data_IF_700710841105
#
_entry.id   IF_700710841105
#
_cell.length_a   1.000
_cell.length_b   1.000
_cell.length_c   1.000
_cell.angle_alpha   90.00
_cell.angle_beta   90.00
_cell.angle_gamma   90.00
#
_symmetry.space_group_name_H-M   'P 1'
#
loop_
_entity.id
_entity.type
_entity.pdbx_description
1 polymer ?
#
# COMPACT_ATOMS: atom_id res chain seq x y z
N UNK A 1 18.34 30.78 -4.36
CA UNK A 1 18.04 30.58 -5.89
C UNK A 1 17.86 28.86 -6.05
N UNK A 2 19.13 28.32 -6.74
CA UNK A 2 19.34 27.09 -6.66
C UNK A 2 19.08 25.67 -5.69
N UNK A 3 19.39 26.23 -4.52
CA UNK A 3 18.99 25.29 -3.09
C UNK A 3 17.32 25.50 -3.03
N UNK A 4 16.56 26.39 -3.51
CA UNK A 4 15.37 26.72 -3.05
C UNK A 4 14.44 25.76 -4.57
N UNK A 5 15.01 26.07 -5.65
CA UNK A 5 14.84 25.28 -6.36
C UNK A 5 14.51 23.86 -6.74
N UNK A 6 15.93 23.16 -6.08
CA UNK A 6 15.81 22.01 -5.72
C UNK A 6 15.59 21.37 -4.89
N UNK A 7 15.29 22.08 -4.03
CA UNK A 7 13.97 21.76 -2.52
C UNK A 7 12.89 21.47 -2.93
N UNK A 8 12.13 22.22 -3.99
CA UNK A 8 10.63 23.03 -4.43
C UNK A 8 10.66 21.73 -5.56
N UNK A 9 11.33 21.14 -6.22
CA UNK A 9 11.64 20.18 -7.22
C UNK A 9 11.25 18.86 -6.31
N UNK A 10 12.02 18.69 -5.45
CA UNK A 10 12.58 17.86 -4.26
C UNK A 10 11.35 17.25 -3.60
N UNK A 11 10.09 18.49 -2.82
CA UNK A 11 9.32 18.31 -2.78
C UNK A 11 8.57 17.99 -3.90
N UNK A 12 7.85 18.13 -4.77
CA UNK A 12 6.78 17.83 -5.68
C UNK A 12 7.60 16.43 -6.63
N UNK A 13 8.71 15.85 -6.73
CA UNK A 13 8.86 14.39 -7.23
C UNK A 13 8.69 13.78 -6.10
N UNK A 14 9.25 14.01 -5.16
CA UNK A 14 8.41 12.74 -3.67
C UNK A 14 6.95 13.32 -3.72
N UNK A 15 6.01 13.61 -4.51
CA UNK A 15 4.54 13.82 -4.15
C UNK A 15 3.96 13.11 -5.27
N UNK A 16 5.21 13.13 -6.67
CA UNK A 16 4.52 12.97 -7.80
C UNK A 16 5.79 12.21 -8.58
N UNK A 17 5.55 10.71 -9.61
CA UNK A 17 6.56 9.97 -9.90
C UNK A 17 7.45 10.47 -10.53
N UNK A 18 7.61 11.53 -10.65
CA UNK A 18 8.69 12.41 -11.29
C UNK A 18 10.16 11.65 -10.88
N UNK A 19 10.70 11.43 -9.85
CA UNK A 19 11.93 10.49 -9.51
C UNK A 19 12.28 9.25 -10.78
N UNK A 20 11.38 8.67 -11.37
CA UNK A 20 11.33 7.84 -12.20
C UNK A 20 11.76 7.96 -13.61
N UNK A 21 11.76 8.98 -14.14
CA UNK A 21 11.99 10.23 -15.24
C UNK A 21 14.10 10.46 -15.08
N UNK A 22 14.54 9.81 -15.56
CA UNK A 22 16.04 10.29 -15.38
C UNK A 22 16.62 11.21 -16.07
N UNK A 23 15.47 11.93 -16.92
CA UNK A 23 15.82 13.65 -17.87
C UNK A 23 15.32 14.50 -16.28
N UNK A 24 13.99 14.59 -15.57
CA UNK A 24 14.27 15.62 -14.80
C UNK A 24 14.77 15.33 -13.36
N UNK A 25 16.14 14.59 -13.30
CA UNK A 25 16.97 14.25 -12.28
C UNK A 25 18.27 14.54 -12.80
N UNK A 26 18.65 14.71 -14.03
CA UNK A 26 19.87 14.47 -14.61
C UNK A 26 20.67 16.06 -14.42
N UNK A 27 19.68 17.43 -14.18
CA UNK A 27 20.10 18.45 -14.72
C UNK A 27 20.42 18.76 -12.71
N UNK A 28 19.60 18.32 -11.80
CA UNK A 28 19.91 18.36 -10.26
C UNK A 28 21.51 17.92 -10.47
N UNK A 29 21.67 16.53 -10.47
CA UNK A 29 23.07 15.90 -10.62
C UNK A 29 24.45 16.56 -11.93
N UNK A 30 23.85 17.04 -12.05
CA UNK A 30 25.07 17.93 -13.08
C UNK A 30 24.90 19.39 -12.59
N UNK A 31 24.26 20.15 -11.91
CA UNK A 31 24.10 21.67 -11.22
C UNK A 31 25.21 20.79 -9.89
N UNK A 32 24.49 19.95 -9.04
CA UNK A 32 25.36 19.48 -7.87
C UNK A 32 26.86 19.16 -8.28
N UNK A 33 27.36 18.71 -9.37
CA UNK A 33 28.89 18.17 -9.80
C UNK A 33 29.02 19.57 -10.08
N UNK A 34 29.15 20.34 -10.71
CA UNK A 34 29.53 21.47 -10.89
C UNK A 34 29.48 22.49 -9.76
N UNK A 35 28.71 22.27 -8.93
CA UNK A 35 28.77 22.85 -7.70
C UNK A 35 30.36 22.74 -6.98
N UNK A 36 30.55 21.23 -6.81
CA UNK A 36 31.22 20.41 -6.22
C UNK A 36 32.68 20.52 -7.10
N UNK A 37 33.08 20.73 -8.28
CA UNK A 37 33.79 20.88 -9.20
C UNK A 37 34.53 22.30 -9.22
N UNK A 38 33.48 23.44 -8.54
CA UNK A 38 34.35 24.70 -9.18
C UNK A 38 35.21 25.32 -7.94
N UNK A 39 36.57 25.20 -8.41
CA UNK A 39 37.28 25.84 -7.71
C UNK A 39 37.33 26.78 -6.21
N UNK A 40 37.29 26.38 -5.20
CA UNK A 40 37.21 27.15 -3.74
C UNK A 40 38.34 28.00 -4.02
N UNK A 41 37.85 29.45 -4.47
CA UNK A 41 38.65 30.66 -3.76
C UNK A 41 38.30 31.01 -2.50
N UNK A 42 39.77 30.29 -1.51
CA UNK A 42 39.75 30.03 -0.24
C UNK A 42 38.10 31.49 0.76
N UNK A 43 37.25 31.19 0.86
CA UNK A 43 36.85 32.12 1.87
C UNK A 43 36.86 31.12 3.29
N UNK A 44 37.39 31.57 4.64
CA UNK A 44 37.29 31.10 5.53
C UNK A 44 36.17 30.47 5.83
N UNK A 45 36.24 29.18 5.70
CA UNK A 45 35.03 28.35 6.06
C UNK A 45 34.29 28.45 7.57
N UNK A 46 33.50 29.17 7.75
CA UNK A 46 32.79 29.19 8.92
C UNK A 46 32.27 27.67 9.13
N UNK A 47 33.02 26.32 10.09
CA UNK A 47 32.51 25.28 10.36
C UNK A 47 31.17 25.21 10.88
N UNK A 48 30.25 24.54 9.49
CA UNK A 48 28.68 24.34 9.75
C UNK A 48 28.19 23.82 11.57
N UNK A 49 27.73 25.03 12.47
CA UNK A 49 27.19 24.71 13.38
C UNK A 49 27.07 23.23 13.72
N UNK A 50 27.42 22.84 14.56
CA UNK A 50 27.03 21.53 15.62
C UNK A 50 25.70 20.36 14.61
N UNK A 51 24.61 21.68 15.31
CA UNK A 51 23.18 21.37 14.92
C UNK A 51 23.14 21.12 13.42
N UNK A 52 23.67 21.99 12.21
CA UNK A 52 23.72 21.86 11.17
C UNK A 52 24.09 20.65 10.70
N UNK A 53 25.24 20.09 11.04
CA UNK A 53 25.61 18.67 10.91
C UNK A 53 24.73 17.58 11.21
N UNK A 54 23.98 17.69 12.34
CA UNK A 54 23.34 16.90 13.11
C UNK A 54 22.07 16.91 11.91
N UNK A 55 21.50 17.80 11.74
CA UNK A 55 20.10 17.49 10.99
C UNK A 55 20.37 17.40 9.65
N UNK A 56 21.30 17.91 9.08
CA UNK A 56 21.56 17.31 7.51
C UNK A 56 21.72 15.87 7.85
N UNK A 57 22.36 15.20 8.58
CA UNK A 57 22.81 13.45 9.20
C UNK A 57 21.64 12.65 8.94
N UNK A 58 20.37 13.47 9.81
CA UNK A 58 19.49 13.11 10.16
C UNK A 58 18.31 12.95 8.81
N UNK A 59 18.12 14.05 8.25
CA UNK A 59 17.96 14.03 6.86
C UNK A 59 18.36 12.99 5.94
N UNK A 60 19.45 12.90 5.64
CA UNK A 60 20.33 11.78 4.68
C UNK A 60 19.71 10.34 5.60
N UNK A 61 19.59 10.38 7.11
CA UNK A 61 19.41 9.16 7.06
C UNK A 61 17.85 8.70 6.88
N UNK A 62 17.00 9.40 7.23
CA UNK A 62 15.71 9.39 7.09
C UNK A 62 15.11 9.15 5.32
N UNK A 63 16.51 9.75 4.85
CA UNK A 63 16.16 10.02 2.61
C UNK A 63 16.60 8.13 2.30
N UNK A 64 17.46 7.87 3.40
CA UNK A 64 18.11 6.29 2.74
C UNK A 64 17.44 5.25 3.65
N UNK A 65 16.52 5.01 4.57
CA UNK A 65 15.98 4.32 5.70
C UNK A 65 14.29 4.03 4.57
N UNK A 66 14.02 5.36 4.83
CA UNK A 66 12.11 5.11 4.20
C UNK A 66 11.87 4.23 2.74
N UNK A 67 13.11 4.62 1.92
CA UNK A 67 12.93 3.99 0.55
C UNK A 67 13.55 2.47 0.65
N UNK A 68 14.32 1.96 1.63
CA UNK A 68 15.00 0.70 2.04
C UNK A 68 13.60 -0.27 2.53
N UNK A 69 13.06 0.42 3.56
CA UNK A 69 12.06 -0.17 4.50
C UNK A 69 11.02 -0.33 3.22
N UNK A 70 10.29 0.67 2.56
CA UNK A 70 9.23 0.31 1.77
C UNK A 70 9.89 -0.69 0.50
N UNK A 71 11.16 -0.65 0.00
CA UNK A 71 11.10 -1.70 -0.53
C UNK A 71 11.30 -3.39 -0.56
N UNK A 72 11.46 -3.37 0.89
CA UNK A 72 11.50 -4.67 1.72
C UNK A 72 9.88 -5.11 2.28
N UNK A 73 9.58 -3.74 2.05
CA UNK A 73 8.17 -4.40 2.47
C UNK A 73 7.55 -4.59 0.96
N UNK A 74 7.57 -4.39 0.05
CA UNK A 74 7.09 -4.24 -1.33
C UNK A 74 7.47 -5.59 -1.77
N UNK A 75 8.83 -6.02 -1.50
CA UNK A 75 9.47 -7.59 -1.60
C UNK A 75 8.66 -8.58 -0.82
N UNK A 76 8.12 -8.29 0.51
CA UNK A 76 7.33 -9.65 1.04
C UNK A 76 6.21 -9.37 0.46
N UNK A 77 5.58 -8.50 0.17
CA UNK A 77 4.25 -8.22 -0.19
C UNK A 77 4.13 -8.99 -1.80
N UNK A 78 4.91 -9.07 -2.58
CA UNK A 78 5.19 -10.12 -3.42
C UNK A 78 5.08 -11.19 -3.57
N UNK A 79 5.87 -11.39 -2.72
CA UNK A 79 6.09 -13.03 -2.18
C UNK A 79 4.84 -13.22 -1.30
N UNK A 80 3.88 -12.20 -0.47
CA UNK A 80 2.69 -12.74 -0.17
C UNK A 80 1.99 -13.36 -0.91
N UNK A 81 1.45 -12.71 -2.19
CA UNK A 81 0.90 -12.53 -3.76
C UNK A 81 0.91 -13.93 -4.44
N UNK A 82 2.45 -13.91 -4.50
CA UNK A 82 2.46 -14.91 -5.36
C UNK A 82 2.12 -16.73 -4.44
N UNK A 83 2.81 -16.31 -3.20
CA UNK A 83 2.43 -17.66 -2.04
C UNK A 83 0.23 -17.70 -2.13
N UNK A 84 0.18 -16.62 -2.04
CA UNK A 84 -1.36 -17.05 -2.02
C UNK A 84 -2.26 -17.56 -3.32
N UNK A 85 -1.94 -17.11 -4.88
CA UNK A 85 -2.01 -17.75 -5.99
C UNK A 85 -1.28 -18.99 -6.35
N UNK A 86 -0.51 -19.53 -5.09
CA UNK A 86 -0.28 -21.13 -5.35
C UNK A 86 -0.84 -21.94 -4.36
N UNK A 87 -2.00 -21.15 -3.59
CA UNK A 87 -2.57 -22.14 -2.69
C UNK A 87 -2.02 -21.99 -1.14
N UNK A 88 -0.87 -21.65 -1.26
CA UNK A 88 -0.23 -21.63 0.50
C UNK A 88 -0.36 -20.59 1.08
N UNK A 89 -1.40 -20.60 2.10
CA UNK A 89 -1.88 -19.55 3.11
C UNK A 89 -1.09 -19.24 4.01
N UNK A 90 0.23 -20.45 4.47
CA UNK A 90 1.33 -20.38 5.37
C UNK A 90 1.83 -19.32 4.81
N UNK A 91 2.59 -19.61 3.70
CA UNK A 91 3.67 -18.72 2.98
C UNK A 91 3.26 -17.35 3.01
N UNK A 92 1.90 -17.56 2.41
CA UNK A 92 1.64 -16.10 2.40
C UNK A 92 0.99 -15.33 3.33
N UNK A 93 0.91 -15.85 4.84
CA UNK A 93 0.44 -15.07 5.74
C UNK A 93 1.34 -14.54 6.51
N UNK A 94 3.04 -15.82 6.04
CA UNK A 94 3.96 -14.93 7.02
C UNK A 94 4.38 -13.56 6.32
N UNK A 95 4.57 -13.94 4.99
CA UNK A 95 5.13 -12.58 3.89
C UNK A 95 4.38 -11.30 4.34
N UNK A 96 3.08 -11.82 4.40
CA UNK A 96 2.37 -10.52 4.63
C UNK A 96 2.49 -10.18 5.77
N UNK A 97 2.78 -10.82 7.21
CA UNK A 97 3.28 -10.11 8.59
C UNK A 97 4.60 -9.68 8.12
N UNK A 98 5.60 -10.51 7.15
CA UNK A 98 6.98 -9.24 7.33
C UNK A 98 6.32 -8.29 6.18
N UNK A 99 5.70 -8.09 5.77
CA UNK A 99 5.48 -6.67 4.86
C UNK A 99 4.86 -5.94 5.66
N UNK A 100 4.35 -5.89 6.55
CA UNK A 100 3.48 -5.08 8.38
C UNK A 100 4.80 -4.59 8.91
N UNK A 101 5.67 -5.81 9.32
CA UNK A 101 6.68 -5.34 10.00
C UNK A 101 8.06 -4.28 9.20
N UNK A 102 8.01 -4.27 8.07
CA UNK A 102 8.76 -3.24 7.54
C UNK A 102 7.76 -1.67 7.84
N UNK A 103 6.40 -1.97 7.08
CA UNK A 103 5.96 -0.66 6.86
C UNK A 103 4.00 -0.98 7.13
N UNK A 104 3.75 -0.86 8.14
CA UNK A 104 2.63 -1.30 8.57
C UNK A 104 1.32 0.01 8.00
N UNK A 105 2.04 1.00 7.41
CA UNK A 105 0.69 1.68 6.68
C UNK A 105 0.03 1.10 5.12
N UNK A 106 0.63 0.23 4.87
CA UNK A 106 0.14 -0.41 3.73
C UNK A 106 -0.64 -1.09 3.66
N UNK A 107 -2.40 -1.13 3.04
CA UNK A 107 -3.65 -1.62 3.04
C UNK A 107 -3.43 -3.26 2.65
N UNK A 108 -2.99 -3.52 1.70
CA UNK A 108 -2.81 -4.73 0.54
C UNK A 108 -1.95 -5.87 1.61
N UNK A 109 -0.96 -6.20 2.25
CA UNK A 109 -1.02 -7.47 3.39
C UNK A 109 -1.95 -7.69 4.01
N UNK A 110 -2.97 -6.75 4.84
CA UNK A 110 -4.15 -7.05 5.29
C UNK A 110 -5.04 -7.40 4.68
N UNK A 111 -5.22 -7.58 3.47
CA UNK A 111 -6.44 -8.39 3.01
C UNK A 111 -5.86 -9.33 2.52
N UNK A 112 -4.54 -9.34 2.21
CA UNK A 112 -3.92 -11.44 2.19
C UNK A 112 -4.42 -11.86 3.24
N UNK A 113 -4.34 -11.31 4.47
CA UNK A 113 -4.39 -12.21 5.96
C UNK A 113 -6.16 -12.20 5.90
N UNK A 114 -6.61 -11.13 5.42
CA UNK A 114 -7.97 -12.01 5.78
C UNK A 114 -8.40 -13.23 4.61
N UNK A 115 -8.68 -13.29 3.31
CA UNK A 115 -8.38 -14.13 2.77
C UNK A 115 -7.67 -15.37 2.95
N UNK A 116 -6.68 -15.59 4.00
CA UNK A 116 -5.86 -16.77 4.34
C UNK A 116 -6.95 -17.17 5.63
N UNK A 117 -7.24 -16.35 6.84
CA UNK A 117 -8.10 -16.61 7.41
C UNK A 117 -9.84 -16.84 7.11
N UNK A 118 -10.25 -16.80 6.27
CA UNK A 118 -11.28 -17.33 5.70
C UNK A 118 -11.37 -18.67 4.99
N UNK A 119 -9.93 -18.81 4.07
CA UNK A 119 -9.53 -20.49 3.47
C UNK A 119 -9.45 -21.06 4.91
N UNK A 120 -8.82 -20.36 6.16
CA UNK A 120 -8.43 -21.28 7.70
C UNK A 120 -9.74 -21.45 8.32
N UNK A 121 -11.36 -21.21 7.67
CA UNK A 121 -12.32 -21.12 9.04
C UNK A 121 -12.18 -19.91 10.00
N UNK A 122 -11.90 -18.79 10.02
CA UNK A 122 -11.48 -17.84 10.98
C UNK A 122 -12.25 -16.58 10.62
N UNK A 123 -13.55 -16.61 9.88
CA UNK A 123 -14.04 -15.33 9.67
C UNK A 123 -13.97 -14.48 10.24
N UNK A 124 -14.27 -14.36 11.45
CA UNK A 124 -13.97 -13.11 12.35
C UNK A 124 -12.85 -12.64 12.56
N UNK A 125 -11.84 -13.22 12.63
CA UNK A 125 -9.97 -12.35 12.25
C UNK A 125 -9.98 -11.99 10.72
N UNK A 126 -11.02 -12.81 9.92
CA UNK A 126 -10.74 -11.91 8.51
C UNK A 126 -11.50 -10.94 8.41
N UNK A 127 -12.47 -10.55 9.05
CA UNK A 127 -13.38 -9.21 9.54
C UNK A 127 -12.49 -8.41 9.67
N UNK A 128 -11.71 -8.54 10.84
CA UNK A 128 -10.21 -8.29 11.34
C UNK A 128 -9.62 -7.26 10.70
N UNK A 129 -9.02 -8.13 9.66
CA UNK A 129 -7.86 -8.45 8.96
C UNK A 129 -8.37 -7.22 7.78
N UNK A 130 -9.15 -7.21 7.46
CA UNK A 130 -10.22 -6.53 5.62
C UNK A 130 -10.23 -5.39 6.84
N UNK A 131 -11.05 -5.21 8.00
CA UNK A 131 -11.44 -3.96 9.08
C UNK A 131 -9.86 -3.22 8.83
N UNK A 132 -8.94 -3.65 8.98
CA UNK A 132 -7.50 -3.06 9.03
C UNK A 132 -6.91 -2.32 7.28
N UNK A 133 -7.11 -3.33 6.61
CA UNK A 133 -6.96 -3.07 5.04
C UNK A 133 -7.88 -1.37 5.05
N UNK A 134 -9.09 -1.29 5.05
CA UNK A 134 -9.73 -0.57 4.80
C UNK A 134 -9.90 0.81 5.93
N UNK A 135 -9.17 0.76 6.79
CA UNK A 135 -8.65 2.04 8.00
C UNK A 135 -7.76 2.28 7.42
N UNK A 136 -6.71 2.16 6.64
CA UNK A 136 -5.56 2.52 5.67
C UNK A 136 -6.05 3.01 4.36
N UNK A 137 -6.78 2.63 3.94
CA UNK A 137 -7.31 2.94 2.53
C UNK A 137 -9.13 3.11 2.44
N UNK A 138 -9.69 3.97 3.34
CA UNK A 138 -11.31 3.87 3.07
C UNK A 138 -11.91 4.57 2.01
N UNK A 139 -11.53 4.50 0.86
CA UNK A 139 -12.16 4.96 -0.74
C UNK A 139 -12.08 4.47 -1.77
N UNK A 140 -10.54 3.24 -1.14
CA UNK A 140 -10.82 1.79 -2.36
C UNK A 140 -11.69 1.11 -2.21
N UNK A 141 -12.34 0.73 -2.94
CA UNK A 141 -13.37 0.01 -3.34
C UNK A 141 -13.48 -1.66 -3.27
N UNK A 142 -11.95 -1.78 -3.67
CA UNK A 142 -11.85 -3.42 -3.60
C UNK A 142 -11.46 -3.72 -1.80
N UNK A 143 -11.39 -3.11 -0.37
CA UNK A 143 -11.37 -3.35 0.59
C UNK A 143 -12.96 -3.57 1.13
N UNK A 144 -13.68 -2.31 0.49
CA UNK A 144 -15.36 -2.83 0.75
C UNK A 144 -15.72 -3.88 0.00
N UNK A 145 -15.53 -4.15 -0.93
CA UNK A 145 -15.90 -5.48 -1.56
C UNK A 145 -15.56 -7.02 -1.17
N UNK A 146 -13.94 -6.78 -0.55
CA UNK A 146 -13.31 -7.81 0.05
C UNK A 146 -14.13 -8.20 1.76
N UNK A 147 -14.37 -6.82 2.28
CA UNK A 147 -14.80 -6.92 3.30
C UNK A 147 -16.57 -7.20 3.10
N UNK A 148 -17.25 -7.04 2.11
CA UNK A 148 -18.61 -7.87 1.70
C UNK A 148 -18.65 -9.60 1.77
N UNK A 149 -17.85 -9.53 0.86
CA UNK A 149 -17.21 -11.05 0.94
C UNK A 149 -16.95 -12.09 2.50
N UNK A 150 -15.96 -11.25 3.03
CA UNK A 150 -15.86 -11.74 4.30
C UNK A 150 -16.80 -11.81 5.27
N UNK A 151 -17.69 -10.70 5.43
CA UNK A 151 -18.96 -10.82 6.25
C UNK A 151 -20.00 -11.88 5.40
N UNK A 152 -19.98 -11.83 4.07
CA UNK A 152 -21.02 -13.14 3.60
C UNK A 152 -20.57 -14.58 3.98
N UNK A 153 -19.40 -14.63 4.23
CA UNK A 153 -18.64 -16.05 4.44
C UNK A 153 -19.17 -16.66 6.25
N UNK A 154 -19.07 -15.27 6.73
CA UNK A 154 -19.17 -15.53 8.04
C UNK A 154 -21.41 -15.09 8.47
N UNK A 155 -21.84 -15.26 7.48
CA UNK A 155 -23.27 -15.10 8.21
C UNK A 155 -23.51 -13.89 8.21
N UNK A 156 -22.43 -13.12 8.30
CA UNK A 156 -23.38 -11.34 8.76
C UNK A 156 -23.80 -10.96 7.54
N UNK A 157 -24.80 -10.13 7.19
CA UNK A 157 -25.14 -8.99 6.33
C UNK A 157 -24.04 -7.78 5.48
N UNK A 158 -23.56 -8.57 4.37
CA UNK A 158 -23.08 -7.96 3.39
C UNK A 158 -23.32 -6.97 2.17
N UNK A 159 -24.23 -6.76 2.47
CA UNK A 159 -24.91 -5.65 1.26
C UNK A 159 -24.44 -4.43 1.91
N UNK A 160 -24.52 -4.11 3.13
CA UNK A 160 -23.81 -2.39 3.14
C UNK A 160 -22.87 -2.41 2.86
N UNK A 161 -21.77 -3.46 2.73
CA UNK A 161 -20.81 -3.29 1.95
C UNK A 161 -20.37 -3.47 0.29
N UNK A 162 -20.99 -4.20 -0.09
CA UNK A 162 -20.98 -4.50 -1.14
C UNK A 162 -21.77 -3.25 -2.02
N UNK A 163 -22.81 -2.50 -1.33
CA UNK A 163 -23.09 -1.25 -2.01
C UNK A 163 -22.38 -0.28 -1.85
N UNK A 164 -21.34 0.04 -0.38
CA UNK A 164 -20.44 0.75 -0.50
C UNK A 164 -19.69 0.78 -1.69
N UNK A 165 -19.07 -0.62 -1.73
CA UNK A 165 -17.74 -1.27 -3.33
C UNK A 165 -18.22 -0.64 -4.60
N UNK A 166 -19.67 -0.35 -4.90
CA UNK A 166 -20.68 -0.21 -5.94
C UNK A 166 -20.48 1.27 -6.20
N UNK A 167 -20.28 1.79 -5.20
CA UNK A 167 -20.79 3.62 -4.98
C UNK A 167 -19.09 3.90 -4.81
N UNK A 168 -18.08 3.43 -4.60
CA UNK A 168 -17.01 3.67 -4.84
C UNK A 168 -15.96 3.47 -6.23
N UNK A 169 -16.45 2.47 -6.77
CA UNK A 169 -16.39 2.05 -8.16
C UNK A 169 -17.86 1.71 -8.96
N UNK A 170 -18.49 2.53 -9.77
CA UNK A 170 -19.12 2.23 -10.47
C UNK A 170 -19.28 1.06 -11.82
N UNK A 171 -17.95 1.26 -12.14
CA UNK A 171 -17.16 0.21 -12.76
C UNK A 171 -16.91 -0.93 -13.20
N UNK A 172 -16.70 -1.27 -11.26
CA UNK A 172 -15.97 -2.05 -11.33
C UNK A 172 -17.37 -3.46 -11.55
N UNK A 173 -16.80 -4.39 -12.52
CA UNK A 173 -17.97 -5.80 -12.43
C UNK A 173 -18.13 -6.42 -11.21
N UNK A 174 -16.81 -6.53 -10.67
CA UNK A 174 -16.85 -7.30 -9.21
C UNK A 174 -17.91 -6.97 -8.26
N UNK A 175 -17.93 -5.66 -8.26
CA UNK A 175 -18.64 -4.98 -7.29
C UNK A 175 -20.32 -4.79 -6.97
N UNK A 176 -20.22 -4.29 -8.29
CA UNK A 176 -21.92 -4.24 -9.32
C UNK A 176 -22.49 -5.47 -9.08
N UNK A 177 -21.84 -7.09 -9.73
CA UNK A 177 -22.32 -8.42 -9.24
C UNK A 177 -22.19 -8.63 -7.62
N UNK A 178 -21.45 -8.94 -6.93
CA UNK A 178 -21.51 -8.24 -5.28
C UNK A 178 -22.81 -8.21 -4.87
N UNK A 179 -23.21 -6.77 -5.20
CA UNK A 179 -24.22 -5.95 -4.94
C UNK A 179 -25.54 -6.67 -5.48
N UNK A 180 -25.63 -7.02 -6.99
CA UNK A 180 -26.64 -7.85 -7.60
C UNK A 180 -27.16 -9.29 -6.44
N UNK A 181 -26.02 -9.82 -6.53
CA UNK A 181 -25.78 -11.83 -5.71
C UNK A 181 -26.50 -11.41 -4.44
N UNK A 182 -25.46 -10.42 -3.73
CA UNK A 182 -25.94 -10.12 -2.07
C UNK A 182 -27.82 -9.78 -2.37
N UNK A 183 -28.45 -8.79 -2.63
CA UNK A 183 -28.90 -8.29 -2.83
C UNK A 183 -30.71 -9.00 -3.04
N UNK A 184 -30.62 -10.21 -3.96
CA UNK A 184 -31.25 -11.44 -4.45
C UNK A 184 -32.02 -12.30 -2.85
N UNK A 185 -31.17 -11.96 -1.74
CA UNK A 185 -31.20 -13.26 -1.08
C UNK A 185 -31.33 -12.19 0.29
N UNK A 186 -32.02 -12.53 1.35
CA UNK A 186 -31.68 -12.70 2.60
C UNK A 186 -31.07 -13.76 3.98
N UNK A 187 -30.92 -14.86 2.68
CA UNK A 187 -30.15 -15.98 3.86
C UNK A 187 -28.83 -16.07 3.98
N UNK A 188 -28.20 -16.13 5.07
CA UNK A 188 -27.37 -16.59 5.21
C UNK A 188 -26.02 -17.44 4.82
N UNK A 189 -27.10 -18.36 4.08
CA UNK A 189 -26.25 -19.30 4.11
C UNK A 189 -25.73 -19.36 2.53
N UNK A 190 -26.81 -18.71 1.77
CA UNK A 190 -26.77 -18.45 0.24
C UNK A 190 -25.52 -16.95 -0.11
N UNK A 191 -25.56 -16.40 1.33
CA UNK A 191 -24.69 -15.06 1.03
C UNK A 191 -23.08 -15.50 1.13
N UNK A 192 -23.14 -17.10 2.33
CA UNK A 192 -21.69 -17.91 2.21
C UNK A 192 -21.32 -18.22 1.11
N UNK A 193 -22.10 -18.94 -0.02
CA UNK A 193 -21.76 -19.74 -0.64
C UNK A 193 -21.72 -18.47 -1.66
N UNK A 194 -22.35 -17.40 -2.24
CA UNK A 194 -21.88 -16.48 -3.09
C UNK A 194 -20.39 -15.72 -2.84
N UNK A 195 -20.42 -15.52 -1.59
CA UNK A 195 -19.14 -15.19 -1.01
C UNK A 195 -17.63 -15.85 -1.56
N UNK A 196 -18.02 -17.09 -1.25
CA UNK A 196 -17.07 -18.29 -1.61
C UNK A 196 -17.09 -18.88 -3.27
N UNK A 197 -18.00 -18.29 -3.99
CA UNK A 197 -18.08 -18.51 -5.04
C UNK A 197 -17.76 -17.03 -5.85
N UNK A 198 -17.33 -16.14 -5.44
CA UNK A 198 -16.69 -14.51 -5.82
C UNK A 198 -15.68 -14.81 -6.35
N UNK A 199 -15.02 -13.90 -7.18
CA UNK A 199 -13.87 -13.79 -7.90
C UNK A 199 -12.91 -12.99 -6.86
N UNK A 200 -11.55 -12.81 -6.33
CA UNK A 200 -10.61 -11.87 -5.52
C UNK A 200 -10.49 -11.08 -6.21
N UNK A 201 -10.08 -9.39 -6.08
CA UNK A 201 -9.52 -8.57 -7.01
C UNK A 201 -7.83 -8.74 -6.79
N UNK A 202 -7.35 -9.74 -6.59
CA UNK A 202 -6.10 -9.95 -7.15
C UNK A 202 -5.56 -9.74 -7.98
N UNK A 203 -5.08 -8.34 -8.37
CA UNK A 203 -4.20 -8.38 -10.08
C UNK A 203 -3.59 -9.49 -9.86
N UNK A 204 -2.71 -9.82 -11.62
CA UNK A 204 -1.93 -10.49 -11.71
C UNK A 204 -0.51 -10.15 -11.38
#
# INVERSE_FOLDING_TARGET
ALLASLLAWAIHAGADWDWEMPVVTTWAFALGGLAIAAPSGTPRSREPASLTRIVAALGCLLLAVTPALAALSQQALDRSVAAYRQGDCTASADAALASISYLSVRPQPFELLSYCNVRAGLPALAIKSMGKARARDPRNWEYEYGLALVRGVAGLDPRPQAARALLANPRSQLARKAALDFGTTDSPREWRRRALEARLPIAP
#
